data_IF_351861082311
#
_entry.id   IF_351861082311
#
_cell.length_a   1.000
_cell.length_b   1.000
_cell.length_c   1.000
_cell.angle_alpha   90.00
_cell.angle_beta   90.00
_cell.angle_gamma   90.00
#
_symmetry.space_group_name_H-M   'P 1'
#
loop_
_entity.id
_entity.type
_entity.pdbx_description
1 polymer ?
#
# COMPACT_ATOMS: atom_id res chain seq x y z
N UNK A 1 46.32 -10.92 23.04
CA UNK A 1 46.29 -12.42 22.22
C UNK A 1 44.58 -12.41 22.09
N UNK A 2 44.15 -12.10 20.83
CA UNK A 2 42.65 -12.13 20.22
C UNK A 2 41.31 -12.41 21.22
N UNK A 3 40.87 -11.03 21.48
CA UNK A 3 39.53 -11.52 22.02
C UNK A 3 38.81 -9.93 21.08
N UNK A 4 39.28 -10.16 19.70
CA UNK A 4 38.40 -8.83 18.55
C UNK A 4 38.14 -9.80 17.44
N UNK A 5 37.90 -10.99 17.01
CA UNK A 5 37.67 -11.23 16.12
C UNK A 5 36.45 -12.04 16.02
N UNK A 6 35.17 -11.98 17.05
CA UNK A 6 33.62 -12.20 16.93
C UNK A 6 32.86 -10.84 16.67
N UNK A 7 33.07 -10.13 16.62
CA UNK A 7 31.83 -8.84 15.82
C UNK A 7 31.96 -8.50 14.68
N UNK A 8 32.06 -9.22 13.90
CA UNK A 8 32.40 -9.36 12.32
C UNK A 8 31.39 -9.73 11.48
N UNK A 9 30.55 -10.66 11.70
CA UNK A 9 29.44 -10.99 11.13
C UNK A 9 27.30 -11.25 12.32
N UNK A 10 27.56 -10.18 12.66
CA UNK A 10 26.35 -9.51 13.17
C UNK A 10 25.99 -9.09 11.53
N UNK A 11 25.42 -9.88 10.38
CA UNK A 11 24.62 -8.58 9.93
C UNK A 11 23.47 -8.25 10.00
N UNK A 12 23.71 -6.68 10.59
CA UNK A 12 22.46 -6.13 11.15
C UNK A 12 21.47 -6.42 9.87
N UNK A 13 20.30 -6.44 10.62
CA UNK A 13 19.22 -6.43 9.49
C UNK A 13 18.95 -5.28 8.56
N UNK A 14 18.74 -5.45 7.59
CA UNK A 14 18.54 -3.86 6.69
C UNK A 14 17.05 -3.08 7.58
N UNK A 15 17.28 -2.07 7.53
CA UNK A 15 17.01 -1.16 7.89
C UNK A 15 14.81 -1.15 7.78
N UNK A 16 15.41 -1.31 6.37
CA UNK A 16 14.01 -1.72 5.63
C UNK A 16 13.25 -3.00 6.15
N UNK A 17 13.85 -4.09 6.42
CA UNK A 17 13.15 -4.83 7.08
C UNK A 17 12.98 -5.05 8.60
N UNK A 18 13.47 -4.12 9.15
CA UNK A 18 12.89 -4.01 10.84
C UNK A 18 11.76 -2.86 10.42
N UNK A 19 12.00 -1.93 9.82
CA UNK A 19 10.83 -0.96 9.32
C UNK A 19 9.58 -1.62 9.23
N UNK A 20 9.45 -2.78 7.93
CA UNK A 20 8.39 -3.47 7.95
C UNK A 20 8.08 -4.28 9.04
N UNK A 21 8.62 -5.13 9.33
CA UNK A 21 8.18 -6.05 10.76
C UNK A 21 7.72 -5.25 11.42
N UNK A 22 8.52 -3.97 11.97
CA UNK A 22 7.82 -3.00 13.27
C UNK A 22 6.46 -2.26 12.53
N UNK A 23 6.13 -1.80 11.87
CA UNK A 23 5.27 -0.69 10.97
C UNK A 23 4.25 -1.69 10.28
N UNK A 24 4.43 -2.73 9.53
CA UNK A 24 3.26 -3.24 8.47
C UNK A 24 3.52 -4.74 9.06
N UNK A 25 2.22 -5.57 9.69
CA UNK A 25 2.19 -7.01 9.97
C UNK A 25 1.05 -7.77 9.21
N UNK A 26 1.35 -6.63 7.54
CA UNK A 26 0.72 -8.10 7.34
C UNK A 26 1.52 -7.95 6.11
N UNK A 27 2.39 -6.97 5.64
CA UNK A 27 4.08 -7.30 4.56
C UNK A 27 4.73 -8.42 5.27
N UNK A 28 4.99 -7.96 6.63
CA UNK A 28 5.65 -8.96 7.70
C UNK A 28 5.10 -10.28 7.38
N UNK A 29 3.87 -10.39 7.71
CA UNK A 29 3.45 -11.85 8.03
C UNK A 29 3.54 -12.57 6.21
N UNK A 30 3.85 -11.90 4.90
CA UNK A 30 4.19 -12.01 3.76
C UNK A 30 5.25 -12.41 3.47
N UNK A 31 6.75 -11.79 4.01
CA UNK A 31 7.83 -11.88 3.54
C UNK A 31 8.37 -13.38 3.81
N UNK A 32 7.91 -14.54 4.20
CA UNK A 32 7.99 -16.12 4.32
C UNK A 32 7.75 -16.33 2.85
N UNK A 33 7.73 -15.90 2.15
CA UNK A 33 6.73 -16.27 1.06
C UNK A 33 7.38 -15.46 -0.38
N UNK A 34 8.52 -14.32 -0.24
CA UNK A 34 9.38 -13.71 -1.07
C UNK A 34 10.61 -14.74 -0.63
N UNK A 35 10.93 -15.00 -1.93
CA UNK A 35 12.39 -15.36 -2.39
C UNK A 35 13.58 -14.71 -1.42
N UNK A 36 14.31 -15.17 -0.30
CA UNK A 36 15.21 -14.99 0.47
C UNK A 36 16.53 -14.06 -0.49
N UNK A 37 17.25 -14.14 -1.48
CA UNK A 37 17.21 -13.31 -2.10
C UNK A 37 16.72 -11.67 -2.67
N UNK A 38 15.51 -11.54 -2.80
CA UNK A 38 14.84 -10.64 -2.81
C UNK A 38 14.33 -10.23 -1.97
N UNK A 39 14.22 -10.57 -0.43
CA UNK A 39 13.70 -9.71 0.50
C UNK A 39 14.39 -8.36 0.96
N UNK A 40 15.31 -8.32 1.31
CA UNK A 40 15.91 -7.16 1.00
C UNK A 40 15.34 -6.06 0.19
N UNK A 41 15.17 -6.02 -1.47
CA UNK A 41 15.02 -4.97 -1.96
C UNK A 41 13.29 -5.35 -1.82
N UNK A 42 12.66 -6.09 -1.69
CA UNK A 42 11.24 -6.20 -1.14
C UNK A 42 10.75 -5.44 -0.06
N UNK A 43 11.57 -5.72 0.79
CA UNK A 43 11.38 -4.30 2.43
C UNK A 43 12.11 -3.08 1.60
N UNK A 44 13.04 -2.61 1.01
CA UNK A 44 13.21 -1.55 0.85
C UNK A 44 12.07 -0.90 0.07
N UNK A 45 11.35 -1.58 -0.83
CA UNK A 45 10.16 -1.07 -1.78
C UNK A 45 8.87 -0.26 -0.73
N UNK A 46 8.84 -1.52 0.03
CA UNK A 46 7.26 -1.25 1.12
C UNK A 46 7.95 -0.33 2.16
N UNK A 47 8.97 -0.30 2.87
CA UNK A 47 9.45 0.47 3.38
C UNK A 47 9.42 1.94 3.42
N UNK A 48 9.87 2.11 1.64
CA UNK A 48 9.52 3.39 1.11
C UNK A 48 7.89 4.01 1.21
N UNK A 49 6.90 3.21 0.43
CA UNK A 49 5.64 3.36 0.98
C UNK A 49 5.40 3.31 2.51
N UNK A 50 5.60 3.20 3.53
CA UNK A 50 5.38 3.55 4.71
C UNK A 50 5.55 4.73 5.10
N UNK A 51 7.01 4.91 4.63
CA UNK A 51 7.45 6.42 5.23
C UNK A 51 6.77 7.71 4.47
N UNK A 52 6.48 6.97 2.93
CA UNK A 52 5.40 8.40 2.34
C UNK A 52 4.29 8.49 2.53
N UNK A 53 3.56 7.28 2.77
CA UNK A 53 2.53 7.65 3.28
C UNK A 53 2.36 7.84 4.96
N UNK A 54 3.19 7.74 5.52
CA UNK A 54 2.91 8.51 7.21
C UNK A 54 3.36 9.88 7.69
N UNK A 55 3.98 10.46 5.80
CA UNK A 55 4.28 11.89 5.69
C UNK A 55 2.79 12.54 6.24
N UNK A 56 1.66 12.12 5.48
CA UNK A 56 0.71 12.61 5.91
C UNK A 56 -0.31 13.17 7.64
N UNK A 57 0.79 11.80 8.25
CA UNK A 57 0.43 11.55 9.60
C UNK A 57 1.24 12.52 10.64
N UNK A 58 2.17 12.84 9.90
CA UNK A 58 3.37 13.86 10.49
C UNK A 58 3.63 15.39 10.43
N UNK A 59 2.59 15.53 9.63
CA UNK A 59 2.30 17.13 9.07
C UNK A 59 0.64 17.89 9.54
N UNK A 60 0.58 18.55 10.02
CA UNK A 60 -0.17 19.64 10.37
C UNK A 60 -0.66 20.63 9.15
N UNK A 61 0.22 20.81 8.23
CA UNK A 61 -0.36 21.79 6.80
C UNK A 61 0.81 20.82 5.49
N UNK A 62 -0.13 21.34 4.29
CA UNK A 62 0.49 20.34 3.35
C UNK A 62 2.03 21.03 3.25
N UNK A 63 2.44 22.03 2.93
CA UNK A 63 3.73 22.66 2.39
C UNK A 63 4.97 22.13 3.38
N UNK A 64 5.03 21.52 4.83
CA UNK A 64 5.81 20.27 4.98
C UNK A 64 5.89 19.15 4.97
N UNK A 65 4.89 18.14 3.89
CA UNK A 65 4.61 17.84 3.75
C UNK A 65 4.97 17.32 2.17
N UNK A 66 5.14 18.33 1.31
CA UNK A 66 5.65 18.91 -0.20
C UNK A 66 6.94 18.83 0.03
N UNK A 67 7.61 19.41 0.64
CA UNK A 67 8.69 19.51 0.89
C UNK A 67 9.10 18.38 1.42
N UNK A 68 8.90 17.09 2.11
CA UNK A 68 9.48 15.67 2.45
C UNK A 68 9.19 15.05 0.81
N UNK A 69 8.54 14.88 0.44
CA UNK A 69 7.95 14.67 -0.82
C UNK A 69 9.08 15.22 -1.99
N UNK A 70 9.09 16.17 -1.77
CA UNK A 70 9.82 16.86 -3.35
C UNK A 70 11.69 16.26 -2.78
N UNK A 71 12.25 16.42 -1.35
CA UNK A 71 13.17 15.28 -0.89
C UNK A 71 13.79 13.91 -1.41
N UNK A 72 12.53 13.48 -1.52
CA UNK A 72 12.31 11.86 -1.65
C UNK A 72 12.63 11.82 -3.58
N UNK A 73 12.07 12.57 -3.72
CA UNK A 73 11.83 12.92 -5.95
C UNK A 73 13.01 13.51 -5.76
N UNK A 74 14.05 14.44 -5.23
CA UNK A 74 15.15 14.96 -5.80
C UNK A 74 16.41 13.68 -5.48
N UNK A 75 16.41 13.07 -4.22
CA UNK A 75 17.03 11.65 -3.75
C UNK A 75 17.16 10.61 -5.13
N UNK A 76 15.68 10.42 -5.30
CA UNK A 76 15.49 9.45 -6.33
C UNK A 76 15.83 9.49 -7.79
N UNK A 77 15.61 11.21 -8.40
CA UNK A 77 16.20 11.50 -9.35
C UNK A 77 17.65 12.08 -9.41
N UNK A 78 18.52 11.95 -8.24
CA UNK A 78 19.88 12.55 -8.24
C UNK A 78 20.87 11.44 -8.59
N UNK A 79 20.55 10.18 -8.49
CA UNK A 79 21.07 8.97 -8.74
C UNK A 79 22.83 8.82 -8.07
N UNK A 80 22.07 8.32 -6.82
CA UNK A 80 23.12 8.73 -5.29
C UNK A 80 24.59 7.78 -5.31
N UNK A 81 26.09 8.84 -5.84
CA UNK A 81 26.95 7.80 -5.59
C UNK A 81 27.30 8.23 -4.52
N UNK A 82 27.19 8.43 -3.68
CA UNK A 82 26.76 8.72 -2.00
C UNK A 82 25.74 8.51 -1.25
N UNK A 83 26.21 8.35 -0.26
CA UNK A 83 24.84 7.54 1.13
C UNK A 83 24.05 9.01 1.76
N UNK A 84 22.77 8.86 1.59
CA UNK A 84 21.97 9.90 1.83
C UNK A 84 21.75 10.08 3.35
N UNK A 85 22.31 9.32 4.03
CA UNK A 85 22.26 9.50 5.52
C UNK A 85 20.83 9.16 5.96
N UNK A 86 20.09 8.51 5.10
CA UNK A 86 18.49 7.47 5.49
C UNK A 86 18.92 6.57 5.20
N UNK A 87 18.93 5.59 5.96
CA UNK A 87 19.11 4.04 5.64
C UNK A 87 18.05 3.26 4.56
N UNK A 88 17.07 4.03 4.58
CA UNK A 88 15.50 3.33 4.06
C UNK A 88 16.12 4.03 2.48
N UNK A 89 16.20 5.14 2.52
CA UNK A 89 16.66 5.81 1.39
C UNK A 89 17.81 4.98 0.38
N UNK A 90 18.56 4.58 1.19
CA UNK A 90 19.88 4.27 0.66
C UNK A 90 19.83 2.97 0.37
N UNK A 91 19.18 1.81 0.72
CA UNK A 91 18.05 0.57 0.33
C UNK A 91 17.62 0.56 -0.48
N UNK A 92 16.80 1.51 -0.66
CA UNK A 92 15.56 2.24 -1.88
C UNK A 92 16.42 2.17 -3.42
N UNK A 93 17.83 3.33 -3.23
CA UNK A 93 18.24 3.32 -4.53
C UNK A 93 19.45 2.16 -5.16
N UNK A 94 19.55 1.50 -3.98
CA UNK A 94 20.48 0.43 -4.01
C UNK A 94 19.45 -0.65 -4.66
N UNK A 95 18.21 -0.80 -4.62
CA UNK A 95 17.45 -1.50 -5.19
C UNK A 95 16.95 -0.83 -6.44
N UNK A 96 16.77 0.38 -6.89
CA UNK A 96 15.98 0.80 -7.79
C UNK A 96 17.41 0.46 -9.06
N UNK A 97 18.63 0.76 -8.74
CA UNK A 97 19.49 0.37 -9.31
C UNK A 97 19.83 -1.08 -9.79
N UNK A 98 19.87 -2.11 -8.36
CA UNK A 98 20.30 -3.73 -8.56
C UNK A 98 19.15 -4.25 -9.45
N UNK A 99 17.83 -3.67 -9.52
CA UNK A 99 16.96 -4.26 -10.10
C UNK A 99 16.19 -3.01 -12.14
N UNK A 100 17.21 -2.24 -11.98
CA UNK A 100 16.44 -1.24 -13.03
C UNK A 100 15.25 -0.90 -13.23
N UNK A 101 15.17 -0.91 -11.76
CA UNK A 101 13.25 0.10 -11.52
C UNK A 101 13.19 1.25 -12.23
N UNK A 102 11.78 1.97 -13.08
CA UNK A 102 11.97 2.89 -13.38
C UNK A 102 11.27 4.03 -12.54
N UNK A 103 12.81 4.79 -12.37
CA UNK A 103 12.23 5.96 -12.04
C UNK A 103 11.02 7.16 -11.82
N UNK A 104 11.06 7.09 -13.20
CA UNK A 104 9.89 7.65 -13.80
C UNK A 104 8.45 7.53 -12.90
N UNK A 105 8.58 6.12 -12.39
CA UNK A 105 7.52 5.32 -11.12
C UNK A 105 7.28 6.02 -10.07
N UNK A 106 8.70 5.90 -9.75
CA UNK A 106 8.56 6.82 -8.07
C UNK A 106 7.79 8.31 -8.18
N UNK A 107 8.90 8.67 -9.18
CA UNK A 107 8.09 10.22 -9.36
C UNK A 107 6.54 10.53 -9.39
N UNK A 108 6.18 9.95 -10.50
CA UNK A 108 4.30 9.65 -10.60
C UNK A 108 3.86 8.82 -9.31
N UNK A 109 4.25 8.29 -8.28
CA UNK A 109 3.93 7.89 -7.39
C UNK A 109 3.96 9.05 -6.09
N UNK A 110 5.22 9.46 -6.25
CA UNK A 110 5.52 10.51 -5.00
C UNK A 110 4.61 12.08 -5.65
N UNK A 111 4.44 12.13 -6.65
CA UNK A 111 3.38 13.13 -7.32
C UNK A 111 1.78 12.74 -6.73
N UNK A 112 1.63 11.66 -6.94
CA UNK A 112 0.12 11.11 -6.53
C UNK A 112 -0.16 11.25 -4.82
N UNK A 113 1.13 10.98 -4.15
CA UNK A 113 0.77 11.30 -2.60
C UNK A 113 1.28 12.83 -2.06
N UNK A 114 0.72 13.44 -3.36
CA UNK A 114 0.95 15.20 -3.01
C UNK A 114 -0.79 15.18 -3.00
N UNK A 115 -1.73 14.70 -3.37
CA UNK A 115 -3.03 14.44 -2.82
C UNK A 115 -3.47 14.17 -1.59
N UNK A 116 -2.70 13.16 -0.91
CA UNK A 116 -3.10 12.98 0.43
C UNK A 116 -2.80 14.09 1.69
N UNK A 117 -1.97 15.03 1.15
CA UNK A 117 -1.75 16.40 1.77
C UNK A 117 -2.88 17.35 2.31
N UNK A 118 -3.60 17.47 0.97
CA UNK A 118 -4.69 18.00 0.56
C UNK A 118 -6.18 17.09 1.57
N UNK A 119 -7.01 17.90 1.89
CA UNK A 119 -8.01 16.85 2.85
C UNK A 119 -9.50 17.62 1.61
N UNK A 120 -9.20 17.06 0.36
CA UNK A 120 -10.04 17.28 -0.77
C UNK A 120 -10.77 16.01 -0.66
N UNK A 121 -11.85 15.49 -1.25
CA UNK A 121 -12.28 14.41 -1.92
C UNK A 121 -12.05 13.91 -2.71
N UNK A 122 -11.94 12.74 -3.22
CA UNK A 122 -12.31 12.16 -4.29
C UNK A 122 -13.26 12.62 -5.44
N UNK A 123 -12.86 12.96 -6.61
CA UNK A 123 -14.52 13.42 -7.10
C UNK A 123 -15.00 12.47 -7.66
N UNK A 124 -14.37 11.25 -7.78
CA UNK A 124 -14.96 10.10 -8.60
C UNK A 124 -14.22 8.96 -8.52
N UNK A 125 -15.35 7.65 -8.86
CA UNK A 125 -14.36 6.37 -8.84
C UNK A 125 -13.30 6.30 -9.80
N UNK A 126 -13.21 6.76 -10.73
CA UNK A 126 -11.94 7.16 -11.62
C UNK A 126 -11.06 7.81 -11.37
N UNK A 127 -11.28 9.09 -10.69
CA UNK A 127 -10.02 9.71 -9.38
C UNK A 127 -9.31 8.64 -8.37
N UNK A 128 -10.16 7.70 -7.91
CA UNK A 128 -9.65 6.63 -6.96
C UNK A 128 -8.78 5.53 -7.66
N UNK A 129 -9.38 5.75 -8.77
CA UNK A 129 -8.72 4.49 -9.77
C UNK A 129 -7.45 5.29 -9.85
N UNK A 130 -7.39 6.11 -10.33
CA UNK A 130 -6.21 6.45 -10.88
C UNK A 130 -4.69 6.56 -9.59
N UNK A 131 -5.64 7.21 -8.80
CA UNK A 131 -4.49 7.32 -7.58
C UNK A 131 -4.21 6.15 -7.12
N UNK A 132 -4.89 4.90 -7.03
CA UNK A 132 -4.79 3.44 -6.55
C UNK A 132 -3.53 2.85 -7.89
N UNK A 133 -3.55 3.69 -9.13
CA UNK A 133 -2.97 3.10 -10.42
C UNK A 133 -1.56 3.53 -10.22
N UNK A 134 -1.10 4.74 -9.57
CA UNK A 134 -0.03 5.36 -9.40
C UNK A 134 0.55 5.45 -8.07
N UNK A 135 0.04 4.41 -7.47
CA UNK A 135 -0.08 4.23 -6.05
C UNK A 135 0.38 3.11 -5.13
N UNK A 136 -0.42 2.35 -5.30
CA UNK A 136 -0.54 0.87 -4.98
C UNK A 136 -0.41 -0.49 -6.20
N UNK A 137 -0.87 -0.07 -7.11
CA UNK A 137 -0.76 -0.97 -8.59
C UNK A 137 0.64 -0.57 -8.93
N UNK A 138 1.51 0.15 -8.50
CA UNK A 138 3.01 0.73 -8.96
C UNK A 138 3.39 0.05 -7.68
N UNK A 139 3.35 -0.08 -6.61
CA UNK A 139 3.93 -0.65 -6.13
C UNK A 139 4.07 -2.83 -6.37
N UNK A 140 2.79 -2.83 -6.68
CA UNK A 140 2.34 -4.41 -7.01
C UNK A 140 3.65 -4.72 -8.30
N UNK A 141 3.43 -3.58 -9.71
CA UNK A 141 4.59 -3.73 -10.61
C UNK A 141 5.83 -3.71 -10.37
N UNK A 142 6.42 -2.82 -9.41
CA UNK A 142 7.91 -2.81 -8.60
C UNK A 142 8.43 -4.21 -8.11
N UNK A 143 7.43 -4.67 -7.14
CA UNK A 143 7.77 -5.61 -6.67
C UNK A 143 7.73 -6.68 -7.51
N UNK A 144 6.71 -6.94 -8.28
CA UNK A 144 6.89 -8.28 -9.93
C UNK A 144 8.11 -7.97 -10.28
N UNK A 145 8.74 -6.70 -10.84
CA UNK A 145 9.78 -6.54 -11.51
C UNK A 145 10.96 -6.73 -10.21
N UNK A 146 10.72 -6.85 -9.02
CA UNK A 146 11.63 -6.84 -8.27
C UNK A 146 12.16 -8.79 -8.36
N UNK A 147 10.72 -9.39 -7.89
CA UNK A 147 10.97 -10.73 -8.08
C UNK A 147 11.06 -11.78 -9.61
N UNK A 148 10.50 -11.11 -10.43
CA UNK A 148 10.69 -11.67 -12.07
C UNK A 148 10.87 -10.69 -13.29
N UNK A 149 11.72 -10.04 -13.08
CA UNK A 149 11.92 -8.74 -14.07
C UNK A 149 11.02 -9.42 -15.75
N UNK A 150 11.41 -11.02 -15.88
CA UNK A 150 11.06 -11.06 -17.59
C UNK A 150 9.66 -11.00 -17.46
N UNK A 151 9.02 -11.64 -16.36
CA UNK A 151 7.08 -12.12 -16.20
C UNK A 151 6.80 -11.09 -15.98
N UNK A 152 7.04 -9.91 -15.15
CA UNK A 152 6.75 -8.25 -14.78
C UNK A 152 5.57 -8.18 -15.59
N UNK A 153 5.95 -7.81 -16.87
CA UNK A 153 4.51 -7.14 -17.92
C UNK A 153 3.50 -8.03 -17.96
N UNK A 154 3.50 -9.05 -17.68
CA UNK A 154 2.37 -10.26 -17.62
C UNK A 154 1.04 -10.00 -16.50
N UNK A 155 1.67 -8.88 -15.44
CA UNK A 155 0.56 -8.95 -14.41
C UNK A 155 -0.01 -7.46 -14.47
N UNK A 156 0.15 -6.31 -15.77
CA UNK A 156 -0.49 -5.31 -15.31
C UNK A 156 -2.08 -5.27 -14.83
N UNK A 157 -2.43 -5.71 -15.49
CA UNK A 157 -4.29 -6.14 -15.92
C UNK A 157 -4.59 -6.20 -14.26
N UNK A 158 -3.82 -7.47 -13.43
CA UNK A 158 -3.88 -7.72 -12.35
C UNK A 158 -3.45 -6.86 -11.28
N UNK A 159 -2.27 -6.15 -11.64
CA UNK A 159 -1.78 -4.96 -10.64
C UNK A 159 -2.88 -4.11 -10.53
N UNK A 160 -3.61 -3.68 -11.88
CA UNK A 160 -4.38 -2.36 -11.49
C UNK A 160 -5.57 -2.73 -10.80
N UNK A 161 -6.15 -3.94 -11.20
CA UNK A 161 -7.49 -4.36 -10.19
C UNK A 161 -6.67 -4.41 -8.54
N UNK A 162 -5.62 -4.83 -8.29
CA UNK A 162 -5.27 -5.49 -7.28
C UNK A 162 -4.90 -4.11 -6.43
N UNK A 163 -4.48 -2.87 -6.63
CA UNK A 163 -4.37 -1.73 -6.39
C UNK A 163 -5.67 -1.06 -6.14
N UNK A 164 -6.38 -1.29 -6.72
CA UNK A 164 -7.89 -0.76 -6.10
C UNK A 164 -8.56 -1.18 -5.04
N UNK A 165 -8.29 -2.62 -5.47
CA UNK A 165 -8.58 -3.27 -4.08
C UNK A 165 -8.27 -2.78 -2.74
N UNK A 166 -6.90 -3.18 -2.53
CA UNK A 166 -6.25 -2.65 -1.75
C UNK A 166 -6.24 -1.44 -1.27
N UNK A 167 -6.67 -0.29 -1.86
CA UNK A 167 -6.54 0.98 -1.39
C UNK A 167 -8.25 0.86 -0.93
N UNK A 168 -8.58 0.53 -1.71
CA UNK A 168 -10.06 0.85 -0.86
C UNK A 168 -10.37 -0.28 0.70
N UNK A 169 -9.03 -1.50 0.79
CA UNK A 169 -9.51 -1.85 2.46
C UNK A 169 -8.81 -1.02 3.06
N UNK A 170 -7.60 -0.81 2.47
CA UNK A 170 -6.57 0.32 3.32
C UNK A 170 -7.72 1.66 4.41
N UNK A 171 -8.27 2.25 3.08
CA UNK A 171 -9.05 3.62 3.50
C UNK A 171 -10.02 2.99 4.51
N UNK A 172 -11.33 2.02 4.43
CA UNK A 172 -11.94 1.03 5.59
C UNK A 172 -11.25 1.14 6.59
N UNK A 173 -9.88 0.05 6.54
CA UNK A 173 -9.30 -0.09 7.59
C UNK A 173 -9.25 1.42 8.62
N UNK A 174 -8.51 2.40 8.17
CA UNK A 174 -8.41 3.44 8.67
C UNK A 174 -9.06 5.09 8.41
N UNK A 175 -10.74 4.45 8.28
CA UNK A 175 -11.64 5.33 7.97
C UNK A 175 -11.57 5.73 9.57
N UNK A 176 -11.52 5.87 10.83
CA UNK A 176 -11.45 6.21 12.23
C UNK A 176 -10.59 6.89 11.82
N UNK A 177 -9.71 7.51 11.70
CA UNK A 177 -8.21 8.40 11.56
C UNK A 177 -8.60 9.30 10.56
N UNK A 178 -9.58 9.01 9.34
CA UNK A 178 -9.69 9.88 8.35
C UNK A 178 -10.66 11.18 8.99
N UNK A 179 -11.64 10.19 9.78
CA UNK A 179 -12.65 11.26 10.17
C UNK A 179 -12.66 11.97 11.37
N UNK A 180 -11.63 11.35 12.13
CA UNK A 180 -10.85 12.39 12.93
C UNK A 180 -10.33 13.82 12.51
N UNK A 181 -9.79 14.08 11.11
CA UNK A 181 -9.38 14.44 10.53
C UNK A 181 -10.27 15.40 9.61
N UNK A 182 -11.44 14.93 9.47
CA UNK A 182 -12.44 15.74 8.87
C UNK A 182 -12.39 15.29 7.10
N UNK A 183 -11.85 14.16 7.12
CA UNK A 183 -11.71 13.73 6.04
C UNK A 183 -12.68 12.36 4.93
N UNK A 184 -13.59 12.60 4.35
CA UNK A 184 -14.20 11.39 3.42
C UNK A 184 -13.72 11.23 2.62
N UNK A 185 -13.36 9.33 2.62
CA UNK A 185 -11.83 8.59 1.91
C UNK A 185 -13.15 8.02 0.37
N UNK A 186 -14.62 8.26 1.19
CA UNK A 186 -15.79 7.74 -0.11
C UNK A 186 -15.67 8.43 -1.29
N UNK A 187 -15.87 8.35 -2.78
CA UNK A 187 -15.32 9.03 -3.66
C UNK A 187 -16.99 9.88 -3.85
N UNK A 188 -17.03 10.45 -4.44
CA UNK A 188 -18.68 11.92 -4.26
C UNK A 188 -19.63 10.91 -5.40
N UNK A 189 -19.36 10.77 -6.02
CA UNK A 189 -20.12 10.03 -7.02
C UNK A 189 -20.62 8.53 -6.85
N UNK A 190 -20.13 7.91 -5.61
CA UNK A 190 -20.53 6.75 -4.92
C UNK A 190 -21.35 7.52 -3.60
N UNK A 191 -21.30 8.41 -3.09
CA UNK A 191 -21.60 9.34 -2.05
C UNK A 191 -23.28 9.81 -2.57
N UNK A 192 -23.31 10.31 -3.76
CA UNK A 192 -24.64 10.18 -4.35
C UNK A 192 -24.99 8.97 -4.75
N UNK A 193 -24.34 7.97 -5.51
CA UNK A 193 -25.39 6.91 -5.74
C UNK A 193 -26.29 6.20 -4.38
N UNK A 194 -25.13 6.32 -2.84
CA UNK A 194 -25.86 6.32 -1.59
C UNK A 194 -26.99 6.83 -1.19
N UNK A 195 -27.42 8.40 -2.14
CA UNK A 195 -28.11 9.10 -1.19
C UNK A 195 -27.75 9.57 0.28
N UNK A 196 -26.38 10.35 0.04
CA UNK A 196 -25.53 10.64 1.09
C UNK A 196 -24.45 11.58 0.66
N UNK A 197 -24.42 12.74 1.43
CA UNK A 197 -23.42 13.43 1.65
C UNK A 197 -21.92 13.48 1.98
N UNK A 198 -21.18 14.15 1.49
CA UNK A 198 -19.80 14.08 2.21
C UNK A 198 -20.08 14.76 3.50
N UNK A 199 -21.08 15.99 4.20
CA UNK A 199 -20.96 16.26 5.22
C UNK A 199 -22.43 15.11 6.07
N UNK A 200 -23.07 14.11 5.67
CA UNK A 200 -23.66 13.05 6.36
C UNK A 200 -22.37 12.21 6.55
N UNK A 201 -21.87 11.83 5.79
CA UNK A 201 -20.62 11.11 5.92
C UNK A 201 -20.14 11.55 7.00
N UNK A 202 -19.67 12.75 7.27
CA UNK A 202 -18.68 13.15 7.78
C UNK A 202 -19.50 13.00 9.98
N UNK A 203 -20.58 13.40 9.63
CA UNK A 203 -21.60 13.67 11.02
C UNK A 203 -21.76 12.85 11.49
N UNK A 204 -21.78 11.20 10.82
CA UNK A 204 -22.25 9.94 10.79
C UNK A 204 -23.45 9.88 11.25
N UNK A 205 -24.21 10.49 10.03
CA UNK A 205 -25.74 9.57 9.61
C UNK A 205 -26.22 8.83 9.47
N UNK A 206 -26.74 7.86 9.88
CA UNK A 206 -26.58 6.45 10.57
C UNK A 206 -26.81 5.71 9.51
N UNK A 207 -28.01 5.92 9.05
CA UNK A 207 -28.69 5.22 7.79
C UNK A 207 -27.81 5.97 6.59
N UNK A 208 -27.58 6.88 5.73
CA UNK A 208 -26.50 7.12 4.32
C UNK A 208 -25.64 7.29 4.49
N UNK A 209 -24.63 7.25 5.96
CA UNK A 209 -23.64 7.18 6.11
C UNK A 209 -23.09 5.03 5.66
N UNK A 210 -23.57 4.45 6.45
CA UNK A 210 -23.85 3.09 6.57
C UNK A 210 -23.95 2.08 4.78
N UNK A 211 -25.13 3.20 4.00
CA UNK A 211 -25.64 3.45 2.88
C UNK A 211 -24.16 3.28 1.83
N UNK A 212 -23.04 4.50 2.17
CA UNK A 212 -22.13 4.97 1.21
C UNK A 212 -21.09 3.92 1.84
N UNK A 213 -20.92 3.57 2.78
CA UNK A 213 -20.20 2.51 3.55
C UNK A 213 -19.67 0.31 2.43
N UNK A 214 -21.71 0.45 2.68
CA UNK A 214 -21.60 -0.64 1.43
C UNK A 214 -21.41 -0.75 0.00
N UNK A 215 -21.97 0.24 -0.74
CA UNK A 215 -21.53 0.62 -1.87
C UNK A 215 -19.80 0.66 -2.11
N UNK A 216 -18.90 1.36 -1.19
CA UNK A 216 -17.39 1.37 -1.37
C UNK A 216 -16.97 0.26 -1.42
N UNK A 217 -17.56 -0.81 -0.41
CA UNK A 217 -17.41 -2.28 -0.13
C UNK A 217 -17.68 -3.28 -1.35
N UNK A 218 -18.44 -3.16 -1.93
CA UNK A 218 -19.30 -3.39 -3.08
C UNK A 218 -18.13 -2.81 -4.25
N UNK A 219 -17.60 -1.89 -4.45
CA UNK A 219 -16.70 -0.98 -5.07
C UNK A 219 -15.14 -1.89 -5.36
N UNK A 220 -14.86 -2.17 -3.91
CA UNK A 220 -13.71 -2.31 -3.83
C UNK A 220 -13.52 -4.34 -3.86
N UNK A 221 -14.81 -4.99 -3.55
CA UNK A 221 -15.06 -6.50 -4.28
C UNK A 221 -15.19 -6.49 -5.96
N UNK A 222 -15.88 -5.76 -6.42
CA UNK A 222 -15.48 -5.67 -7.65
C UNK A 222 -14.43 -5.92 -8.45
N UNK A 223 -12.90 -4.85 -8.03
CA UNK A 223 -11.98 -5.03 -8.00
C UNK A 223 -11.31 -6.17 -7.83
N UNK A 224 -11.50 -6.51 -6.21
CA UNK A 224 -10.80 -7.91 -5.82
C UNK A 224 -11.44 -9.04 -6.65
N UNK A 225 -12.56 -9.42 -6.99
CA UNK A 225 -12.97 -9.84 -8.13
C UNK A 225 -12.01 -10.51 -9.28
N UNK A 226 -12.40 -9.11 -9.78
CA UNK A 226 -11.12 -8.50 -11.11
C UNK A 226 -9.62 -9.20 -11.20
N UNK A 227 -8.65 -9.14 -9.99
CA UNK A 227 -7.40 -9.55 -10.25
C UNK A 227 -7.59 -11.17 -9.70
N UNK A 228 -8.52 -11.40 -9.11
CA UNK A 228 -8.60 -12.81 -8.76
C UNK A 228 -8.96 -13.76 -9.79
N UNK A 229 -9.68 -13.34 -10.66
CA UNK A 229 -9.88 -14.16 -11.79
C UNK A 229 -8.70 -14.21 -13.14
N UNK A 230 -7.42 -13.08 -12.52
CA UNK A 230 -5.88 -13.06 -13.00
C UNK A 230 -5.22 -14.48 -12.66
N UNK A 231 -5.53 -14.83 -11.22
CA UNK A 231 -4.66 -15.55 -10.30
C UNK A 231 -4.24 -16.90 -10.96
N UNK A 232 -4.71 -17.50 -11.48
CA UNK A 232 -4.19 -19.05 -12.37
C UNK A 232 -3.56 -18.57 -13.23
N UNK A 233 -3.65 -17.63 -14.25
CA UNK A 233 -2.59 -17.34 -14.99
C UNK A 233 -1.44 -16.42 -14.44
N UNK A 234 -1.24 -16.16 -13.48
CA UNK A 234 -0.37 -15.10 -13.11
C UNK A 234 1.00 -16.24 -12.78
N UNK A 235 2.05 -15.99 -13.77
CA UNK A 235 3.38 -16.58 -13.22
C UNK A 235 3.67 -16.64 -11.44
N UNK A 236 4.13 -17.92 -11.45
CA UNK A 236 4.21 -18.08 -9.90
C UNK A 236 5.09 -17.70 -8.93
N UNK A 237 6.19 -17.21 -9.55
CA UNK A 237 7.50 -15.88 -8.98
C UNK A 237 6.82 -14.69 -8.88
N UNK A 238 5.65 -14.31 -8.97
CA UNK A 238 5.30 -13.41 -9.43
C UNK A 238 3.97 -13.11 -8.56
N UNK A 239 3.72 -14.14 -7.74
CA UNK A 239 2.37 -14.36 -6.82
C UNK A 239 2.48 -13.98 -5.41
N UNK A 240 3.86 -13.23 -4.96
CA UNK A 240 4.15 -12.77 -3.47
C UNK A 240 3.98 -10.96 -4.11
N UNK A 241 3.94 -10.91 -5.24
CA UNK A 241 3.52 -9.57 -5.10
C UNK A 241 1.83 -8.97 -4.97
N UNK A 242 1.28 -10.27 -5.37
CA UNK A 242 -0.22 -10.16 -4.73
C UNK A 242 -0.39 -10.61 -3.55
N UNK A 243 0.52 -11.03 -2.87
CA UNK A 243 0.42 -11.13 -1.44
C UNK A 243 -0.74 -10.16 -0.28
N UNK A 244 -0.33 -8.58 -0.38
CA UNK A 244 -1.09 -7.37 0.11
C UNK A 244 -2.46 -7.73 -0.27
N UNK A 245 -2.77 -7.73 -1.31
CA UNK A 245 -4.16 -7.74 -2.68
C UNK A 245 -4.90 -8.94 -2.10
N UNK A 246 -4.24 -9.94 -1.82
CA UNK A 246 -4.85 -11.47 -1.51
C UNK A 246 -6.20 -11.00 -0.02
N UNK A 247 -5.51 -10.17 1.03
CA UNK A 247 -6.28 -9.71 2.60
C UNK A 247 -7.20 -8.86 2.07
N UNK A 248 -7.47 -8.08 0.81
CA UNK A 248 -8.16 -6.52 0.58
C UNK A 248 -9.56 -7.31 0.96
N UNK A 249 -10.35 -8.31 0.23
CA UNK A 249 -11.29 -9.15 0.47
C UNK A 249 -12.08 -9.15 2.12
N UNK A 250 -10.98 -9.83 2.65
CA UNK A 250 -11.15 -10.21 4.11
C UNK A 250 -10.94 -8.44 4.77
N UNK A 251 -10.60 -7.95 4.82
CA UNK A 251 -10.67 -6.25 5.01
C UNK A 251 -12.15 -5.60 4.79
N UNK A 252 -12.39 -5.97 3.37
CA UNK A 252 -13.35 -5.43 3.09
C UNK A 252 -15.30 -6.22 4.01
N UNK A 253 -14.68 -7.43 4.05
CA UNK A 253 -15.73 -8.25 4.69
C UNK A 253 -16.02 -7.58 6.43
N UNK A 254 -14.62 -7.67 6.70
CA UNK A 254 -14.89 -7.16 8.11
C UNK A 254 -15.26 -5.87 8.15
N UNK A 255 -14.70 -4.64 7.54
CA UNK A 255 -15.54 -3.71 7.91
C UNK A 255 -17.25 -3.63 7.33
N UNK A 256 -17.56 -4.20 6.49
CA UNK A 256 -19.20 -4.37 6.54
C UNK A 256 -19.81 -5.02 7.45
N UNK A 257 -19.32 -6.28 7.91
CA UNK A 257 -19.38 -6.59 8.99
C UNK A 257 -19.64 -5.86 10.38
N UNK A 258 -18.51 -4.87 10.59
CA UNK A 258 -18.68 -3.65 11.90
C UNK A 258 -19.48 -2.80 11.81
N UNK A 259 -20.45 -2.40 10.55
CA UNK A 259 -21.20 -1.53 9.80
C UNK A 259 -21.27 -0.27 10.79
N UNK A 260 -22.01 0.17 11.68
CA UNK A 260 -21.34 1.86 12.14
C UNK A 260 -20.46 1.28 13.26
N UNK A 261 -20.01 0.52 13.53
CA UNK A 261 -18.96 0.02 14.35
C UNK A 261 -17.36 0.29 13.57
N UNK A 262 -17.69 0.86 12.86
CA UNK A 262 -16.44 0.89 11.21
C UNK A 262 -15.47 2.03 12.01
N UNK A 263 -16.40 2.90 12.37
CA UNK A 263 -15.97 4.74 12.96
C UNK A 263 -15.51 4.41 14.13
N UNK A 264 -15.52 3.65 14.86
CA UNK A 264 -15.09 3.33 16.11
C UNK A 264 -13.95 2.68 16.37
N UNK A 265 -13.56 1.99 15.50
CA UNK A 265 -12.14 1.03 16.07
C UNK A 265 -11.59 0.25 14.64
N UNK A 266 -10.20 0.36 14.46
CA UNK A 266 -9.28 -0.74 13.65
C UNK A 266 -10.14 -1.92 13.02
N UNK A 267 -10.08 -1.96 11.64
CA UNK A 267 -10.15 -3.56 11.27
C UNK A 267 -9.33 -4.04 11.01
N UNK A 268 -9.42 -6.02 12.03
CA UNK A 268 -8.47 -6.29 12.05
C UNK A 268 -9.29 -7.58 12.06
N UNK A 269 -8.06 -8.58 10.85
CA UNK A 269 -8.20 -10.05 10.98
C UNK A 269 -7.31 -10.70 11.68
N UNK A 270 -7.86 -11.99 11.59
CA UNK A 270 -6.46 -12.97 12.83
C UNK A 270 -5.37 -13.14 12.15
N UNK A 271 -3.95 -13.26 12.42
CA UNK A 271 -2.97 -13.31 11.43
C UNK A 271 -3.35 -15.22 11.18
N UNK A 272 -3.62 -16.38 11.73
CA UNK A 272 -3.71 -17.52 10.79
C UNK A 272 -4.62 -17.13 9.74
N UNK A 273 -5.70 -15.99 9.67
CA UNK A 273 -6.74 -16.30 8.40
C UNK A 273 -5.62 -15.42 7.53
N UNK A 274 -4.58 -14.71 7.52
CA UNK A 274 -4.26 -13.55 6.76
C UNK A 274 -3.10 -15.09 6.42
N UNK A 275 -2.06 -15.82 7.51
CA UNK A 275 -1.22 -16.13 6.55
C UNK A 275 -1.66 -17.69 5.77
N UNK A 276 -3.07 -18.37 6.27
CA UNK A 276 -3.77 -19.02 5.14
C UNK A 276 -4.26 -18.12 3.69
N UNK A 277 -4.36 -17.06 3.68
CA UNK A 277 -4.57 -16.71 2.19
C UNK A 277 -3.79 -16.76 1.63
N UNK A 278 -2.47 -15.79 2.25
CA UNK A 278 -1.10 -15.43 1.44
C UNK A 278 -0.83 -17.25 0.86
N UNK A 279 -0.95 -18.41 2.07
CA UNK A 279 -0.57 -19.77 1.69
C UNK A 279 -1.31 -20.10 0.04
N UNK A 280 -2.37 -19.85 0.04
CA UNK A 280 -3.89 -20.05 -0.58
C UNK A 280 -3.49 -19.55 -1.80
N UNK A 281 -2.75 -18.34 -1.99
CA UNK A 281 -2.99 -17.20 -3.44
C UNK A 281 -1.38 -17.76 -3.90
N UNK A 282 -0.43 -18.52 -2.99
CA UNK A 282 0.64 -19.21 -3.45
C UNK A 282 0.43 -20.41 -4.18
N UNK A 283 -0.28 -21.02 -3.76
CA UNK A 283 -0.84 -22.39 -4.36
C UNK A 283 -1.92 -22.51 -5.35
N UNK A 284 -2.69 -21.56 -5.80
CA UNK A 284 -3.82 -21.16 -7.17
C UNK A 284 -3.18 -21.35 -8.62
#
# INVERSE_FOLDING_TARGET
>A
MNDTSRREDEIDAPASLALVHEQDRDRSLAMPFVPTEKKGAWAALHAFDIETARIRDLVSQPLPGEIRLQWWRDLISGGGSGGSGHPIADELLATIDRHDLPRAAFERFLEARIFDLYDDPFPSTGDLEGYAGETQSTLIMLSASILSPEDARAVSDAAGHAGVAVLVASLLRRLPVHLRRGWCPVPLDLLVAAGCTQEDFLRANAEPSSRAVSVFCAFGREHDARWRAHLADLPKPLRAAFLPASLASSYIDAAEKLGPGLRNGPVEIGPVGKTWRYWRTMRS
#
